data_IF_973854878386
#
_entry.id   IF_973854878386
#
_cell.length_a   1.000
_cell.length_b   1.000
_cell.length_c   1.000
_cell.angle_alpha   90.00
_cell.angle_beta   90.00
_cell.angle_gamma   90.00
#
_symmetry.space_group_name_H-M   'P 1'
#
loop_
_entity.id
_entity.type
_entity.pdbx_description
1 polymer ?
#
# COMPACT_ATOMS: atom_id res chain seq x y z
N UNK A 1 -2.61 -8.82 -15.01
CA UNK A 1 -1.79 -7.80 -14.75
C UNK A 1 -0.60 -8.33 -14.08
N UNK A 2 0.30 -7.82 -14.73
CA UNK A 2 1.93 -8.35 -14.25
C UNK A 2 2.54 -7.55 -12.66
N UNK A 3 2.36 -8.35 -11.64
CA UNK A 3 3.00 -7.66 -10.48
C UNK A 3 4.72 -7.66 -10.58
N UNK A 4 5.10 -6.59 -10.61
CA UNK A 4 6.45 -5.41 -10.56
C UNK A 4 7.59 -6.14 -9.73
N UNK A 5 6.43 -6.90 -8.31
CA UNK A 5 7.58 -7.71 -7.32
C UNK A 5 6.66 -8.14 -5.94
N UNK A 6 7.45 -8.26 -4.74
CA UNK A 6 6.98 -8.54 -3.46
C UNK A 6 7.84 -8.07 -2.78
N UNK A 7 7.30 -7.26 -1.65
CA UNK A 7 7.66 -6.65 -0.26
C UNK A 7 7.30 -7.20 0.86
N UNK A 8 8.26 -7.20 1.84
CA UNK A 8 7.30 -8.05 2.87
C UNK A 8 7.68 -6.54 4.33
N UNK A 9 7.12 -6.26 4.84
CA UNK A 9 6.51 -5.09 6.00
C UNK A 9 6.20 -5.66 7.31
N UNK A 10 7.16 -5.23 8.07
CA UNK A 10 7.01 -6.04 9.53
C UNK A 10 5.99 -4.39 10.29
N UNK A 11 5.22 -5.20 10.99
CA UNK A 11 4.37 -4.29 11.95
C UNK A 11 5.39 -4.05 12.90
N UNK A 12 4.69 -3.01 13.62
CA UNK A 12 5.10 -2.45 15.60
C UNK A 12 4.97 -3.90 16.10
N UNK A 13 3.90 -4.95 15.76
CA UNK A 13 3.59 -5.83 16.84
C UNK A 13 4.65 -7.13 16.10
N UNK A 14 5.92 -6.71 15.67
CA UNK A 14 6.52 -7.72 15.12
C UNK A 14 6.22 -8.52 13.49
N UNK A 15 4.73 -8.74 13.23
CA UNK A 15 4.75 -9.47 12.11
C UNK A 15 4.85 -9.25 10.90
N UNK A 16 5.27 -9.78 9.84
CA UNK A 16 5.35 -9.56 8.83
C UNK A 16 4.77 -9.95 7.76
N UNK A 17 4.24 -8.50 7.32
CA UNK A 17 3.10 -9.36 6.06
C UNK A 17 3.57 -8.63 4.32
N UNK A 18 3.27 -9.78 3.70
CA UNK A 18 4.13 -9.72 2.16
C UNK A 18 2.73 -8.72 1.90
N UNK A 19 3.35 -8.05 0.70
CA UNK A 19 2.60 -7.33 -0.27
C UNK A 19 2.94 -7.62 -1.63
N UNK A 20 2.20 -7.77 -2.34
CA UNK A 20 2.36 -7.88 -4.33
C UNK A 20 2.17 -6.61 -4.61
N UNK A 21 3.34 -5.91 -5.56
CA UNK A 21 3.40 -4.63 -5.93
C UNK A 21 3.17 -4.45 -7.21
N UNK A 22 2.13 -3.68 -7.46
CA UNK A 22 2.12 -3.01 -8.80
C UNK A 22 1.96 -1.76 -9.08
N UNK A 23 2.08 -1.19 -10.79
CA UNK A 23 1.66 0.41 -11.19
C UNK A 23 0.41 0.88 -10.32
N UNK A 24 0.39 2.00 -9.81
CA UNK A 24 -0.94 2.77 -9.12
C UNK A 24 -1.90 2.63 -10.13
N UNK A 25 -1.73 3.00 -11.36
CA UNK A 25 -3.09 2.93 -12.11
C UNK A 25 -3.83 1.23 -12.52
N UNK A 26 -2.91 0.47 -11.98
CA UNK A 26 -3.34 -0.95 -12.91
C UNK A 26 -4.87 -0.97 -11.60
N UNK A 27 -5.55 -1.61 -13.03
CA UNK A 27 -7.33 -2.49 -12.42
C UNK A 27 -6.98 -3.61 -11.72
N UNK A 28 -7.85 -3.46 -10.82
CA UNK A 28 -7.82 -4.91 -9.69
C UNK A 28 -9.11 -5.53 -9.75
N UNK A 29 -9.33 -6.42 -9.37
CA UNK A 29 -10.69 -7.13 -9.06
C UNK A 29 -11.35 -6.79 -7.62
N UNK A 30 -12.61 -6.97 -7.60
CA UNK A 30 -13.32 -6.70 -6.63
C UNK A 30 -13.28 -7.35 -4.88
N UNK A 31 -12.07 -7.24 -4.29
CA UNK A 31 -11.49 -7.84 -3.54
C UNK A 31 -11.13 -6.80 -2.12
N UNK A 32 -11.26 -7.89 -1.24
CA UNK A 32 -11.12 -6.63 0.44
C UNK A 32 -9.45 -6.85 0.79
N UNK A 33 -8.86 -5.81 0.53
CA UNK A 33 -7.30 -5.56 0.39
C UNK A 33 -7.12 -4.18 1.93
N UNK A 34 -5.95 -4.81 2.26
CA UNK A 34 -5.21 -3.52 2.77
C UNK A 34 -4.04 -3.27 1.44
N UNK A 35 -3.87 -1.92 0.93
CA UNK A 35 -2.73 -1.43 -0.02
C UNK A 35 -1.73 -0.71 0.95
N UNK A 36 -0.84 0.03 0.38
CA UNK A 36 -0.18 1.06 0.48
C UNK A 36 0.43 1.64 -0.92
N UNK A 37 0.48 2.81 -0.87
CA UNK A 37 0.66 3.38 -2.00
C UNK A 37 2.28 4.41 -1.40
N UNK A 38 2.97 3.76 -2.46
CA UNK A 38 4.35 4.24 -2.03
C UNK A 38 4.97 4.73 -3.47
N UNK A 39 6.32 5.57 -3.16
CA UNK A 39 7.21 6.00 -4.40
C UNK A 39 8.07 4.79 -4.36
N UNK A 40 7.87 4.14 -5.57
CA UNK A 40 8.86 2.92 -6.12
C UNK A 40 10.66 3.46 -7.21
N UNK A 41 11.47 3.56 -6.75
CA UNK A 41 12.52 3.50 -7.36
C UNK A 41 13.60 2.75 -7.59
N UNK A 42 13.29 1.94 -8.91
CA UNK A 42 13.61 1.10 -9.59
C UNK A 42 15.74 1.09 -9.42
N UNK A 43 16.45 -0.07 -9.51
CA UNK A 43 17.94 -0.29 -9.59
C UNK A 43 18.18 -1.19 -10.67
N UNK A 44 19.20 -1.25 -11.32
CA UNK A 44 19.47 -1.91 -12.73
C UNK A 44 19.96 -3.30 -12.05
N UNK A 45 21.04 -3.27 -10.78
CA UNK A 45 21.28 -4.50 -10.36
C UNK A 45 21.08 -4.67 -8.71
N UNK A 46 19.84 -3.99 -8.17
CA UNK A 46 19.42 -4.38 -6.84
C UNK A 46 18.19 -3.78 -6.67
N UNK A 47 17.40 -4.28 -5.46
CA UNK A 47 16.23 -4.02 -5.22
C UNK A 47 15.98 -2.89 -5.26
N UNK A 48 14.41 -2.47 -5.58
CA UNK A 48 13.71 -0.74 -5.90
C UNK A 48 14.00 -0.50 -4.07
N UNK A 49 13.98 0.83 -4.43
CA UNK A 49 13.77 1.46 -3.33
C UNK A 49 12.23 1.94 -2.77
N UNK A 50 11.77 2.30 -1.70
CA UNK A 50 10.46 2.40 -1.04
C UNK A 50 10.40 3.80 -0.54
N UNK A 51 9.52 4.85 -1.00
CA UNK A 51 8.99 5.35 0.13
C UNK A 51 7.86 5.25 0.29
N UNK A 52 7.07 5.11 1.53
CA UNK A 52 6.32 4.57 2.28
C UNK A 52 5.31 5.88 2.33
N UNK A 53 4.21 6.35 1.64
CA UNK A 53 3.45 7.56 1.40
C UNK A 53 1.87 7.33 2.14
N UNK A 54 1.10 6.03 1.95
CA UNK A 54 0.12 6.09 2.60
C UNK A 54 -0.50 4.79 2.38
N UNK A 55 -1.09 4.02 3.78
CA UNK A 55 -1.17 3.12 3.74
C UNK A 55 -3.10 3.08 4.39
N UNK A 56 -4.01 1.87 3.76
CA UNK A 56 -5.11 2.11 3.94
C UNK A 56 -5.78 0.62 3.71
N UNK A 57 -6.95 0.73 3.74
CA UNK A 57 -7.64 -0.75 3.97
C UNK A 57 -9.11 -0.34 2.72
N UNK A 58 -9.13 -1.51 2.09
CA UNK A 58 -10.82 -1.03 1.15
C UNK A 58 -11.43 -2.73 0.86
N UNK A 59 -12.92 -2.71 1.86
CA UNK A 59 -13.28 -3.89 0.99
C UNK A 59 -13.84 -4.36 -0.41
N UNK A 60 -13.10 -3.11 -1.26
CA UNK A 60 -13.33 -3.56 -2.73
C UNK A 60 -12.30 -2.81 -3.31
N UNK A 61 -11.18 -3.10 -3.97
CA UNK A 61 -10.09 -1.94 -4.06
C UNK A 61 -10.04 -2.03 -5.79
N UNK A 62 -11.18 -2.16 -6.63
CA UNK A 62 -11.52 -2.11 -7.91
C UNK A 62 -11.91 -0.73 -7.91
N UNK A 63 -12.56 0.12 -6.87
CA UNK A 63 -13.76 1.25 -6.49
C UNK A 63 -12.30 2.33 -6.53
N UNK A 64 -12.29 3.25 -7.80
CA UNK A 64 -11.42 4.18 -7.86
C UNK A 64 -12.08 5.75 -7.74
N UNK A 65 -11.42 6.92 -7.37
CA UNK A 65 -9.73 6.73 -6.74
C UNK A 65 -9.73 6.12 -4.67
N UNK A 66 -8.90 5.23 -4.68
CA UNK A 66 -8.24 4.81 -3.53
C UNK A 66 -7.73 6.01 -2.72
N UNK A 67 -8.59 6.35 -1.07
CA UNK A 67 -7.77 7.12 -0.30
C UNK A 67 -8.13 7.93 -0.50
N UNK A 68 -9.70 8.54 -1.45
CA UNK A 68 -10.15 9.75 -2.12
C UNK A 68 -9.70 11.18 -1.47
N UNK A 69 -9.77 11.36 -0.20
CA UNK A 69 -9.78 12.66 0.18
C UNK A 69 -8.09 13.06 0.93
N UNK A 70 -7.41 11.59 0.43
CA UNK A 70 -5.70 12.29 0.81
C UNK A 70 -4.95 11.80 -0.49
N UNK A 71 -5.66 11.96 -1.70
CA UNK A 71 -5.18 12.16 -2.98
C UNK A 71 -4.53 13.11 -3.14
N UNK A 72 -5.14 14.52 -2.95
CA UNK A 72 -3.69 15.37 -3.00
C UNK A 72 -2.50 15.70 -2.56
N UNK A 73 -2.36 15.12 -1.13
CA UNK A 73 -1.07 14.29 -0.25
C UNK A 73 -0.60 13.36 -1.25
N UNK A 74 -1.08 12.29 -1.81
CA UNK A 74 -0.50 10.80 -1.96
C UNK A 74 0.31 11.56 -3.17
N UNK A 75 -0.72 12.21 -4.19
CA UNK A 75 0.27 12.89 -6.09
C UNK A 75 1.01 13.70 -5.42
N UNK A 76 1.32 14.69 -4.46
CA UNK A 76 2.36 15.28 -3.90
C UNK A 76 3.55 14.57 -3.44
N UNK A 77 3.45 13.41 -3.19
CA UNK A 77 4.65 12.89 -2.78
C UNK A 77 4.53 11.78 -4.07
N UNK A 78 4.26 11.98 -5.00
CA UNK A 78 4.97 11.31 -6.19
C UNK A 78 4.34 9.59 -6.46
N UNK A 79 3.59 9.12 -5.67
CA UNK A 79 3.29 8.17 -5.47
C UNK A 79 3.32 7.63 -6.81
N UNK A 80 3.90 6.61 -6.83
CA UNK A 80 3.73 5.52 -8.53
C UNK A 80 3.57 4.11 -8.61
N UNK A 81 3.46 3.74 -6.83
CA UNK A 81 3.01 2.34 -7.15
C UNK A 81 2.00 2.25 -6.11
N UNK A 82 1.35 0.69 -6.47
CA UNK A 82 0.57 0.17 -5.01
C UNK A 82 0.83 -0.97 -4.84
N UNK A 83 0.57 -1.36 -3.45
CA UNK A 83 1.41 -2.47 -3.17
C UNK A 83 -0.14 -3.51 -2.06
N UNK A 84 0.15 -4.17 -2.23
CA UNK A 84 -1.29 -5.29 -1.90
C UNK A 84 -1.31 -6.16 -0.62
N UNK A 85 -1.92 -6.55 0.08
CA UNK A 85 -2.60 -7.63 1.22
C UNK A 85 -3.61 -8.29 0.89
N UNK A 86 -3.91 -8.85 0.59
CA UNK A 86 -5.05 -9.57 0.22
C UNK A 86 -6.07 -10.02 1.77
N UNK A 87 -7.09 -9.06 1.95
CA UNK A 87 -7.60 -9.83 3.31
C UNK A 87 -8.86 -9.35 3.18
N UNK A 88 -9.98 -10.43 3.27
CA UNK A 88 -11.28 -10.66 3.44
C UNK A 88 -11.97 -9.79 4.51
N UNK A 89 -11.18 -10.47 6.05
CA UNK A 89 -11.79 -10.06 7.45
C UNK A 89 -11.95 -8.11 7.66
N UNK A 90 -12.88 -7.72 7.42
CA UNK A 90 -12.76 -5.81 7.89
C UNK A 90 -11.55 -5.79 8.79
N UNK A 91 -12.46 -6.42 10.12
CA UNK A 91 -11.31 -6.07 11.62
C UNK A 91 -9.79 -6.56 11.16
N UNK A 92 -9.62 -7.28 10.50
CA UNK A 92 -8.53 -7.95 10.38
C UNK A 92 -7.52 -6.58 9.12
N UNK A 93 -8.16 -5.97 8.85
CA UNK A 93 -7.92 -4.96 7.50
C UNK A 93 -7.35 -4.31 8.38
N UNK A 94 -8.47 -3.69 9.53
CA UNK A 94 -7.93 -2.70 10.48
C UNK A 94 -6.94 -2.66 11.41
N UNK A 95 -6.56 -3.54 12.01
CA UNK A 95 -5.98 -3.73 12.46
C UNK A 95 -3.98 -3.86 11.70
N UNK A 96 -4.57 -4.19 10.44
CA UNK A 96 -2.47 -4.35 9.77
C UNK A 96 -2.89 -2.96 9.65
N UNK A 97 -3.74 -2.02 9.13
CA UNK A 97 -3.59 -0.76 8.74
C UNK A 97 -2.48 0.13 9.73
N UNK A 98 -3.30 -0.33 11.23
CA UNK A 98 -3.02 0.19 12.40
C UNK A 98 -1.44 -0.50 12.67
N UNK A 99 -1.08 -1.33 12.73
CA UNK A 99 -0.17 -2.07 12.73
C UNK A 99 1.15 -1.45 11.77
N UNK A 100 1.09 -1.02 10.49
CA UNK A 100 1.82 -0.92 9.90
C UNK A 100 1.65 0.43 9.61
N UNK A 101 0.85 1.35 9.89
CA UNK A 101 1.14 2.78 10.06
C UNK A 101 1.77 3.49 11.34
N UNK A 102 1.51 2.54 12.68
CA UNK A 102 2.88 2.62 13.88
C UNK A 102 3.85 2.91 13.17
N UNK A 103 4.48 1.29 12.63
CA UNK A 103 5.77 1.28 12.14
C UNK A 103 6.01 2.01 11.20
N UNK A 104 5.70 2.80 10.04
CA UNK A 104 6.33 3.18 8.74
C UNK A 104 6.03 4.99 8.86
N UNK A 105 4.68 5.17 9.53
CA UNK A 105 4.39 6.79 9.92
C UNK A 105 4.33 7.63 8.68
N UNK A 106 3.40 6.68 7.80
CA UNK A 106 3.54 7.26 6.26
C UNK A 106 2.79 8.77 6.23
N UNK A 107 3.88 9.76 5.64
CA UNK A 107 2.93 11.14 5.60
C UNK A 107 1.68 11.50 5.34
N UNK A 108 0.48 10.67 4.40
CA UNK A 108 -0.36 10.64 4.15
C UNK A 108 -1.67 10.71 4.91
N UNK A 109 -0.66 9.48 6.19
CA UNK A 109 -1.57 9.22 7.02
C UNK A 109 -1.92 10.13 8.28
N UNK A 110 -1.27 11.17 8.38
CA UNK A 110 -0.86 12.13 9.42
C UNK A 110 -2.03 13.48 8.41
N UNK A 111 -2.80 12.98 7.14
CA UNK A 111 -2.63 14.45 6.68
C UNK A 111 -4.46 14.73 6.60
#
# INVERSE_FOLDING_TARGET
>A
MPKLGTVALIGVSGRRYEFAVYLREDAFKALGAVYFLAKRIPFAEAEAEYTWIYVGESADISRRPLAGKHKPCIDANEANCLCLHLEDDAQARTAIVADLAGAYDPPCNRD
#
